data_IF_872123824628
#
_entry.id   IF_872123824628
#
_cell.length_a   1.000
_cell.length_b   1.000
_cell.length_c   1.000
_cell.angle_alpha   90.00
_cell.angle_beta   90.00
_cell.angle_gamma   90.00
#
_symmetry.space_group_name_H-M   'P 1'
#
loop_
_entity.id
_entity.type
_entity.pdbx_description
1 polymer ?
#
# COMPACT_ATOMS: atom_id res chain seq x y z
N UNK A 1 14.35 4.70 -0.30
CA UNK A 1 14.21 2.99 -1.09
C UNK A 1 14.40 3.75 -2.59
N UNK A 2 15.04 4.77 -3.15
CA UNK A 2 14.56 5.37 -4.55
C UNK A 2 16.19 4.82 -5.67
N UNK A 3 16.71 4.07 -5.04
CA UNK A 3 17.83 2.90 -5.31
C UNK A 3 17.25 2.18 -6.04
N UNK A 4 16.34 1.47 -5.55
CA UNK A 4 15.92 0.00 -6.38
C UNK A 4 15.15 -0.08 -7.82
N UNK A 5 15.86 -0.14 -8.45
CA UNK A 5 15.31 0.01 -9.73
C UNK A 5 14.26 -1.42 -10.70
N UNK A 6 14.19 -2.13 -9.71
CA UNK A 6 12.91 -2.94 -10.20
C UNK A 6 12.27 -3.55 -8.70
N UNK A 7 10.97 -2.87 -8.14
CA UNK A 7 10.99 -3.36 -7.09
C UNK A 7 9.60 -4.53 -7.30
N UNK A 8 10.31 -5.39 -6.41
CA UNK A 8 8.83 -6.87 -6.11
C UNK A 8 8.23 -6.97 -4.78
N UNK A 9 7.13 -7.21 -4.96
CA UNK A 9 6.25 -7.84 -3.82
C UNK A 9 6.53 -7.38 -2.35
N UNK A 10 7.73 -7.72 -2.05
CA UNK A 10 8.17 -7.62 -0.66
C UNK A 10 8.72 -6.03 -0.86
N UNK A 11 9.67 -5.39 -1.57
CA UNK A 11 10.13 -3.99 -1.44
C UNK A 11 9.13 -3.33 -1.60
N UNK A 12 7.78 -3.42 -2.40
CA UNK A 12 6.45 -2.88 -1.79
C UNK A 12 5.83 -2.60 -0.47
N UNK A 13 5.81 -3.96 -0.05
CA UNK A 13 5.15 -3.74 1.41
C UNK A 13 5.95 -3.49 2.16
N UNK A 14 7.61 -3.90 1.98
CA UNK A 14 8.48 -3.34 3.29
C UNK A 14 8.27 -1.47 2.43
N UNK A 15 8.53 -1.12 1.91
CA UNK A 15 8.10 0.87 1.35
C UNK A 15 6.79 0.89 2.57
N UNK A 16 5.54 0.33 2.14
CA UNK A 16 4.70 0.94 2.65
C UNK A 16 4.56 0.38 4.23
N UNK A 17 4.65 -0.18 4.40
CA UNK A 17 5.24 -0.18 5.98
C UNK A 17 6.09 0.38 6.62
N UNK A 18 7.08 0.97 6.13
CA UNK A 18 8.11 2.12 6.71
C UNK A 18 7.23 3.07 6.49
N UNK A 19 6.89 3.60 5.91
CA UNK A 19 6.07 4.73 5.83
C UNK A 19 4.75 4.88 6.75
N UNK A 20 3.68 3.86 6.68
CA UNK A 20 3.14 3.56 7.82
C UNK A 20 3.75 3.29 9.61
N UNK A 21 4.57 2.60 9.59
CA UNK A 21 5.54 2.94 11.18
C UNK A 21 6.02 4.12 11.48
N UNK A 22 6.40 5.05 10.20
CA UNK A 22 6.65 6.45 11.01
C UNK A 22 5.32 7.56 10.08
N UNK A 23 4.89 7.02 10.62
CA UNK A 23 3.31 7.92 10.85
C UNK A 23 3.21 8.86 9.44
N UNK A 24 3.66 8.64 8.42
CA UNK A 24 3.93 8.78 7.13
C UNK A 24 2.93 8.36 5.93
N UNK A 25 1.57 8.71 6.36
CA UNK A 25 0.08 7.76 5.69
C UNK A 25 0.02 8.59 4.63
N UNK A 26 0.42 9.56 4.02
CA UNK A 26 0.59 10.23 2.42
C UNK A 26 1.08 9.56 1.69
N UNK A 27 2.29 9.91 1.86
CA UNK A 27 3.97 8.87 1.31
C UNK A 27 3.52 7.08 1.33
N UNK A 28 2.61 6.70 2.47
CA UNK A 28 2.43 5.44 2.30
C UNK A 28 1.16 4.79 1.09
N UNK A 29 0.53 5.70 1.23
CA UNK A 29 -0.50 5.99 0.18
C UNK A 29 -0.49 6.13 -1.24
N UNK A 30 0.79 7.35 -1.22
CA UNK A 30 1.36 7.79 -2.85
C UNK A 30 2.17 6.07 -3.03
N UNK A 31 3.22 5.73 -2.39
CA UNK A 31 3.67 4.19 -2.99
C UNK A 31 2.54 2.82 -2.79
N UNK A 32 1.24 2.89 -2.28
CA UNK A 32 0.32 2.35 -2.32
C UNK A 32 0.16 2.03 -4.04
N UNK A 33 -0.31 3.53 -4.42
CA UNK A 33 -0.85 4.30 -5.88
C UNK A 33 -0.13 3.87 -7.15
N UNK A 34 1.49 4.00 -6.52
CA UNK A 34 2.62 3.60 -7.74
C UNK A 34 2.48 1.97 -7.79
N UNK A 35 2.71 1.09 -6.70
CA UNK A 35 2.10 -0.37 -7.12
C UNK A 35 1.14 -0.81 -8.12
N UNK A 36 0.15 0.03 -7.38
CA UNK A 36 -0.99 -0.47 -8.54
C UNK A 36 -1.14 -0.49 -10.15
N UNK A 37 0.26 0.81 -10.27
CA UNK A 37 -0.25 1.18 -11.44
C UNK A 37 1.47 0.71 -12.62
N UNK A 38 2.33 -0.28 -11.74
CA UNK A 38 3.29 -0.18 -12.36
C UNK A 38 3.55 -1.73 -12.72
N UNK A 39 3.34 -1.55 -14.01
CA UNK A 39 3.36 -2.90 -15.27
C UNK A 39 4.23 -4.55 -14.76
N UNK A 40 5.13 -4.14 -13.91
CA UNK A 40 6.11 -5.11 -13.47
C UNK A 40 5.64 -5.55 -12.51
N UNK A 41 4.65 -5.12 -11.36
CA UNK A 41 3.54 -5.79 -10.55
C UNK A 41 2.95 -6.89 -11.08
N UNK A 42 2.90 -7.87 -10.63
CA UNK A 42 1.86 -9.28 -11.34
C UNK A 42 0.74 -8.69 -10.29
N UNK A 43 0.80 -8.47 -9.17
CA UNK A 43 -0.16 -8.80 -8.02
C UNK A 43 0.08 -7.47 -7.16
N UNK A 44 -1.11 -6.88 -6.61
CA UNK A 44 -1.07 -6.29 -4.90
C UNK A 44 -1.27 -7.25 -4.44
N UNK A 45 -0.17 -7.08 -3.00
CA UNK A 45 -0.33 -8.40 -2.01
C UNK A 45 -1.32 -7.83 -0.64
N UNK A 46 -1.60 -8.92 -0.42
CA UNK A 46 -2.32 -8.59 0.76
C UNK A 46 -1.94 -8.13 2.30
N UNK A 47 -0.73 -8.35 1.97
CA UNK A 47 -0.15 -7.55 3.14
C UNK A 47 0.03 -6.17 2.80
N UNK A 48 0.72 -5.29 1.53
CA UNK A 48 -0.10 -4.29 1.05
C UNK A 48 -1.04 -3.70 1.68
N UNK A 49 -2.14 -4.50 1.10
CA UNK A 49 -3.55 -3.95 1.29
C UNK A 49 -3.59 -3.73 2.90
N UNK A 50 -2.98 -4.73 4.07
CA UNK A 50 -2.99 -4.86 5.24
C UNK A 50 -2.18 -3.43 6.03
N UNK A 51 -1.25 -3.27 5.39
CA UNK A 51 -0.41 -2.13 5.88
C UNK A 51 -1.20 -0.41 5.86
N UNK A 52 -1.62 -0.76 4.34
CA UNK A 52 -2.12 0.62 4.15
C UNK A 52 -3.22 0.78 5.29
N UNK A 53 -4.71 -0.30 4.87
CA UNK A 53 -5.70 -0.52 5.96
C UNK A 53 -5.51 0.03 7.52
N UNK A 54 -4.19 -0.44 7.88
CA UNK A 54 -3.68 0.03 9.49
C UNK A 54 -3.54 1.48 9.40
N UNK A 55 -2.80 1.90 8.01
CA UNK A 55 -2.50 3.47 8.76
C UNK A 55 -4.05 4.36 8.38
N UNK A 56 -4.81 4.11 7.47
CA UNK A 56 -6.51 4.70 7.71
C UNK A 56 -6.51 4.60 8.65
N UNK A 57 -6.48 2.85 9.52
CA UNK A 57 -6.97 3.31 10.97
C UNK A 57 -6.33 3.89 12.06
N UNK A 58 -5.22 4.15 11.80
CA UNK A 58 -4.36 5.02 12.78
C UNK A 58 -4.77 6.33 12.98
N UNK A 59 -5.18 6.68 11.43
CA UNK A 59 -5.27 8.48 11.33
C UNK A 59 -7.19 8.54 11.05
N UNK A 60 -7.30 7.81 11.50
CA UNK A 60 -8.95 8.29 11.31
C UNK A 60 -9.66 8.25 9.73
N UNK A 61 -9.02 7.80 8.75
CA UNK A 61 -8.68 7.81 6.88
C UNK A 61 -10.60 6.95 7.02
N UNK A 62 -11.46 6.99 7.08
CA UNK A 62 -12.57 6.20 7.37
C UNK A 62 -12.68 6.32 5.65
N UNK A 63 -12.40 6.71 4.89
CA UNK A 63 -12.98 7.69 3.59
C UNK A 63 -11.86 6.45 2.45
N UNK A 64 -10.49 6.95 3.23
CA UNK A 64 -9.26 6.04 2.25
C UNK A 64 -9.46 4.39 2.85
N UNK A 65 -9.47 4.27 4.26
CA UNK A 65 -10.00 2.89 4.43
C UNK A 65 -11.18 1.79 3.63
N UNK A 66 -12.26 2.73 3.41
CA UNK A 66 -13.23 2.11 2.70
C UNK A 66 -12.73 1.92 1.09
N UNK A 67 -12.37 2.56 0.21
CA UNK A 67 -11.43 2.59 -0.62
C UNK A 67 -10.73 1.37 -1.26
N UNK A 68 -9.86 0.97 0.11
CA UNK A 68 -9.00 0.27 0.10
C UNK A 68 -9.43 -1.22 0.58
N UNK A 69 -10.96 -0.87 1.38
CA UNK A 69 -11.24 -1.92 1.23
C UNK A 69 -12.37 -2.82 0.22
N UNK A 70 -12.69 -1.95 -0.22
CA UNK A 70 -13.85 -1.69 -1.43
C UNK A 70 -12.64 -2.49 -2.58
N UNK A 71 -11.31 -2.12 -2.99
CA UNK A 71 -10.43 -2.78 -3.56
C UNK A 71 -10.36 -4.20 -3.49
N UNK A 72 -9.47 -4.32 -2.32
CA UNK A 72 -9.07 -5.62 -1.79
C UNK A 72 -10.60 -6.60 -1.98
N UNK A 73 -11.92 -6.64 -1.83
CA UNK A 73 -12.78 -7.31 -2.19
C UNK A 73 -12.99 -7.75 -3.97
N UNK A 74 -12.74 -6.51 -4.35
CA UNK A 74 -13.01 -6.58 -6.29
C UNK A 74 -11.44 -7.34 -6.68
N UNK A 75 -10.52 -7.21 -6.19
CA UNK A 75 -8.90 -7.84 -6.42
C UNK A 75 -8.94 -9.16 -5.87
N UNK A 76 -10.44 -9.92 -5.15
CA UNK A 76 -10.38 -11.10 -4.77
C UNK A 76 -9.79 -11.75 -3.47
N UNK A 77 -9.73 -10.55 -2.79
CA UNK A 77 -9.11 -11.28 -1.32
C UNK A 77 -10.19 -11.06 -0.38
#
# INVERSE_FOLDING_TARGET
FDSVSIKNEVTWSAMIGGYVENDMIKEAGEVFLQMLVDENVAMVTPVAIGLILMGCARFGDVNGGRCVHCYSIKAGF
#
